data_IF_267798096235
#
_entry.id   IF_267798096235
#
_cell.length_a   1.000
_cell.length_b   1.000
_cell.length_c   1.000
_cell.angle_alpha   90.00
_cell.angle_beta   90.00
_cell.angle_gamma   90.00
#
_symmetry.space_group_name_H-M   'P 1'
#
loop_
_entity.id
_entity.type
_entity.pdbx_description
1 polymer ?
#
# COMPACT_ATOMS: atom_id res chain seq x y z
N UNK A 1 -5.84 -19.22 12.72
CA UNK A 1 -5.48 -18.69 11.03
C UNK A 1 -7.28 -18.16 10.38
N UNK A 2 -8.54 -19.03 10.73
CA UNK A 2 -9.02 -18.26 10.07
C UNK A 2 -9.57 -16.37 10.26
N UNK A 3 -8.97 -15.61 11.49
CA UNK A 3 -9.24 -14.32 11.76
C UNK A 3 -8.79 -13.52 10.48
N UNK A 4 -7.61 -13.86 10.14
CA UNK A 4 -6.68 -12.31 9.31
C UNK A 4 -7.52 -12.98 8.28
N UNK A 5 -7.92 -14.85 7.64
CA UNK A 5 -8.56 -14.41 6.01
C UNK A 5 -9.97 -13.86 6.59
N UNK A 6 -10.54 -13.90 7.34
CA UNK A 6 -12.01 -13.46 7.96
C UNK A 6 -11.67 -11.66 7.27
N UNK A 7 -10.49 -11.28 8.11
CA UNK A 7 -9.93 -9.69 8.22
C UNK A 7 -10.22 -9.21 6.66
N UNK A 8 -8.81 -9.98 6.10
CA UNK A 8 -8.90 -9.53 4.28
C UNK A 8 -10.20 -9.57 3.85
N UNK A 9 -11.23 -10.84 3.73
CA UNK A 9 -12.36 -10.79 3.09
C UNK A 9 -13.16 -9.56 3.63
N UNK A 10 -13.40 -8.96 4.97
CA UNK A 10 -14.29 -7.87 5.33
C UNK A 10 -13.48 -6.86 4.44
N UNK A 11 -12.38 -6.81 4.71
CA UNK A 11 -11.73 -5.42 3.61
C UNK A 11 -11.63 -5.87 2.00
N UNK A 12 -12.08 -6.59 1.66
CA UNK A 12 -12.14 -6.75 0.05
C UNK A 12 -13.61 -6.73 -0.39
N UNK A 13 -14.47 -6.95 0.39
CA UNK A 13 -15.54 -6.12 0.49
C UNK A 13 -16.19 -5.11 0.55
N UNK A 14 -15.50 -4.46 1.38
CA UNK A 14 -15.33 -2.96 1.65
C UNK A 14 -14.41 -1.96 0.87
N UNK A 15 -13.54 -2.70 -0.04
CA UNK A 15 -13.13 -1.91 -0.89
C UNK A 15 -13.91 -2.27 -2.40
N UNK A 16 -14.38 -2.91 -2.94
CA UNK A 16 -15.68 -3.63 -3.77
C UNK A 16 -16.71 -2.27 -3.66
N UNK A 17 -17.47 -2.23 -2.69
CA UNK A 17 -18.57 -1.62 -2.35
C UNK A 17 -17.60 -0.18 -2.65
N UNK A 18 -16.99 0.29 -2.02
CA UNK A 18 -16.46 1.88 -1.90
C UNK A 18 -15.96 2.00 -3.50
N UNK A 19 -15.64 0.77 -4.80
CA UNK A 19 -15.15 1.44 -6.14
C UNK A 19 -16.61 0.98 -6.84
N UNK A 20 -17.58 0.37 -6.60
CA UNK A 20 -19.05 0.54 -6.83
C UNK A 20 -19.65 1.48 -6.42
N UNK A 21 -19.54 2.58 -5.50
CA UNK A 21 -19.68 3.61 -5.31
C UNK A 21 -19.18 5.29 -5.71
N UNK A 22 -17.89 4.87 -6.85
CA UNK A 22 -17.20 6.02 -6.45
C UNK A 22 -17.40 6.57 -8.00
N UNK A 23 -17.92 5.92 -8.72
CA UNK A 23 -18.14 6.63 -9.90
C UNK A 23 -16.57 6.57 -10.92
N UNK A 24 -15.94 6.18 -10.46
CA UNK A 24 -14.76 6.77 -10.91
C UNK A 24 -14.14 5.04 -11.34
N UNK A 25 -13.81 5.19 -12.86
CA UNK A 25 -13.13 4.18 -13.49
C UNK A 25 -11.70 3.84 -13.43
N UNK A 26 -11.47 2.89 -12.69
CA UNK A 26 -9.44 2.71 -12.52
C UNK A 26 -9.15 3.16 -13.52
N UNK A 27 -7.81 3.90 -13.08
CA UNK A 27 -6.91 4.41 -13.97
C UNK A 27 -6.29 3.21 -14.60
N UNK A 28 -6.76 3.41 -16.26
CA UNK A 28 -6.19 2.78 -17.66
C UNK A 28 -5.30 3.95 -18.23
N UNK A 29 -4.65 3.03 -19.54
CA UNK A 29 -3.57 3.43 -20.31
C UNK A 29 -3.71 4.67 -20.74
N UNK A 30 -4.93 5.21 -20.74
CA UNK A 30 -5.54 6.54 -21.12
C UNK A 30 -5.19 7.84 -19.71
N UNK A 31 -5.02 7.15 -18.85
CA UNK A 31 -5.16 8.24 -17.66
C UNK A 31 -3.79 8.10 -17.29
N UNK A 32 -3.34 9.72 -16.94
CA UNK A 32 -2.23 10.60 -16.34
C UNK A 32 -1.80 9.51 -15.00
N UNK A 33 -2.16 8.54 -14.45
CA UNK A 33 -1.80 8.17 -13.56
C UNK A 33 -1.14 7.24 -13.95
N UNK A 34 -1.75 6.20 -14.91
CA UNK A 34 -1.01 5.09 -15.57
C UNK A 34 0.42 5.39 -16.33
N UNK A 35 0.32 6.48 -17.12
CA UNK A 35 0.98 6.97 -17.73
C UNK A 35 2.39 7.28 -16.97
N UNK A 36 2.49 8.45 -15.82
CA UNK A 36 3.32 8.38 -15.14
C UNK A 36 3.84 7.22 -14.32
N UNK A 37 2.95 6.36 -13.74
CA UNK A 37 3.63 4.81 -12.94
C UNK A 37 4.37 3.78 -13.57
N UNK A 38 3.91 4.07 -15.15
CA UNK A 38 4.96 2.87 -16.07
C UNK A 38 6.77 3.42 -15.80
N UNK A 39 7.15 4.28 -15.75
CA UNK A 39 8.47 4.89 -15.66
C UNK A 39 8.86 4.60 -14.92
N UNK A 40 9.82 3.71 -14.90
CA UNK A 40 10.74 3.36 -13.92
C UNK A 40 11.07 4.80 -13.20
N UNK A 41 11.13 5.53 -13.56
CA UNK A 41 12.07 6.75 -12.61
C UNK A 41 11.13 7.52 -11.64
N UNK A 42 10.00 6.90 -11.19
CA UNK A 42 9.01 7.15 -10.30
C UNK A 42 9.52 6.41 -9.37
N UNK A 43 9.77 4.81 -9.39
CA UNK A 43 10.90 4.67 -7.94
C UNK A 43 11.80 5.30 -7.67
N UNK A 44 12.51 5.69 -8.47
CA UNK A 44 13.82 6.68 -8.18
C UNK A 44 13.81 7.55 -7.14
N UNK A 45 12.12 8.32 -7.69
CA UNK A 45 12.16 9.15 -6.82
C UNK A 45 11.29 9.12 -5.62
N UNK A 46 11.26 7.52 -5.24
CA UNK A 46 10.56 7.59 -3.81
C UNK A 46 11.32 7.51 -2.40
N UNK A 47 12.64 7.30 -2.30
CA UNK A 47 14.14 7.58 -1.52
C UNK A 47 13.39 9.06 -0.78
N UNK A 48 13.48 9.76 -1.68
CA UNK A 48 13.39 11.20 -1.39
C UNK A 48 11.78 11.14 -0.75
N UNK A 49 10.75 11.06 -1.02
CA UNK A 49 9.08 11.13 -0.60
C UNK A 49 9.21 10.36 0.97
N UNK A 50 10.27 9.11 0.72
CA UNK A 50 10.05 8.69 2.17
C UNK A 50 10.85 8.72 3.30
N UNK A 51 11.94 10.01 2.53
CA UNK A 51 12.62 10.18 3.87
C UNK A 51 11.59 11.61 4.34
N UNK A 52 11.26 12.09 3.64
CA UNK A 52 10.06 13.56 3.84
C UNK A 52 9.25 12.98 5.07
N UNK A 53 8.57 11.68 4.58
CA UNK A 53 7.56 11.18 5.43
C UNK A 53 7.76 10.79 6.92
N UNK A 54 9.19 10.25 7.01
CA UNK A 54 9.59 9.81 8.05
C UNK A 54 10.12 10.88 9.04
N UNK A 55 10.13 12.54 7.98
CA UNK A 55 10.38 13.79 9.00
C UNK A 55 9.28 14.13 9.50
N UNK A 56 8.43 13.13 9.85
CA UNK A 56 6.76 13.71 10.22
C UNK A 56 7.22 12.52 11.57
N UNK A 57 7.13 12.89 13.17
CA UNK A 57 7.59 12.20 14.34
C UNK A 57 6.07 11.27 14.58
N UNK A 58 4.71 11.17 13.88
CA UNK A 58 3.96 10.29 14.11
C UNK A 58 4.40 9.19 13.26
N UNK A 59 4.78 9.44 11.75
CA UNK A 59 4.97 8.48 10.69
C UNK A 59 6.67 7.89 11.54
N UNK A 60 7.34 8.17 11.31
CA UNK A 60 8.87 7.61 12.37
C UNK A 60 8.57 6.45 13.56
N UNK A 61 7.51 7.40 14.38
CA UNK A 61 7.15 6.22 15.68
C UNK A 61 6.13 4.77 14.88
N UNK A 62 4.92 5.18 14.10
CA UNK A 62 4.35 4.26 13.51
C UNK A 62 5.57 3.25 12.83
N UNK A 63 6.50 3.80 12.10
CA UNK A 63 7.30 2.96 11.35
C UNK A 63 8.17 2.12 12.61
N UNK A 64 8.68 2.92 13.17
CA UNK A 64 9.46 2.38 14.66
C UNK A 64 8.80 0.91 15.15
N UNK A 65 7.96 0.99 15.57
CA UNK A 65 7.44 -0.02 16.62
C UNK A 65 6.52 -0.99 15.27
N UNK A 66 6.33 -0.90 14.19
CA UNK A 66 5.17 -1.53 13.49
C UNK A 66 6.08 -2.29 12.68
N UNK A 67 7.10 -1.89 12.00
CA UNK A 67 7.82 -2.01 10.70
C UNK A 67 9.04 -2.85 10.90
N UNK A 68 9.10 -3.84 9.90
CA UNK A 68 10.90 -4.57 10.44
C UNK A 68 11.78 -3.58 9.16
N UNK A 69 11.46 -2.48 9.34
CA UNK A 69 12.77 -1.47 8.51
C UNK A 69 13.77 -1.90 9.31
N UNK A 70 13.95 -1.47 10.32
CA UNK A 70 15.45 -2.00 11.78
C UNK A 70 15.55 -3.72 11.07
N UNK A 71 15.38 -4.39 10.63
CA UNK A 71 16.26 -5.79 9.70
C UNK A 71 16.89 -5.83 9.17
N UNK A 72 17.69 -6.98 8.62
CA UNK A 72 18.59 -6.90 7.54
C UNK A 72 18.22 -6.46 6.24
N UNK A 73 19.69 -6.36 5.58
CA UNK A 73 19.16 -5.96 4.23
C UNK A 73 18.31 -6.59 3.14
N UNK A 74 18.00 -8.03 3.49
CA UNK A 74 16.65 -8.96 2.68
C UNK A 74 15.33 -8.22 3.40
N UNK A 75 15.20 -7.72 4.68
CA UNK A 75 14.20 -7.68 5.30
C UNK A 75 13.69 -5.94 4.16
N UNK A 76 14.75 -5.51 4.71
CA UNK A 76 14.19 -4.42 3.45
C UNK A 76 14.04 -4.21 2.07
N UNK A 77 15.03 -5.51 0.95
CA UNK A 77 14.78 -5.56 0.01
C UNK A 77 13.06 -6.21 0.08
N UNK A 78 12.59 -7.39 0.61
CA UNK A 78 11.56 -7.84 0.60
C UNK A 78 10.22 -6.82 0.75
N UNK A 79 10.31 -5.69 1.77
CA UNK A 79 9.19 -4.66 1.83
C UNK A 79 9.35 -3.88 0.69
N UNK A 80 10.36 -3.44 0.08
CA UNK A 80 10.39 -2.57 -0.98
C UNK A 80 9.62 -3.65 -2.12
N UNK A 81 9.87 -4.95 -2.69
CA UNK A 81 9.28 -5.98 -3.26
C UNK A 81 7.86 -5.65 -3.40
N UNK A 82 6.95 -6.29 -1.66
CA UNK A 82 5.86 -6.03 -1.34
C UNK A 82 5.72 -4.99 -2.05
N UNK A 83 6.03 -3.69 -1.72
CA UNK A 83 5.41 -2.11 -1.90
C UNK A 83 5.37 -2.20 -3.57
N UNK A 84 6.25 -2.21 -4.27
CA UNK A 84 6.08 -2.22 -6.07
C UNK A 84 5.01 -3.43 -6.10
N UNK A 85 5.08 -4.35 -5.82
CA UNK A 85 3.97 -5.18 -5.95
C UNK A 85 3.07 -4.78 -5.65
N UNK A 86 2.58 -4.00 -4.52
CA UNK A 86 1.28 -4.05 -4.10
C UNK A 86 0.81 -2.78 -5.63
N UNK A 87 1.49 -1.13 -5.64
CA UNK A 87 1.82 -0.18 -6.43
C UNK A 87 1.66 -0.85 -7.94
N UNK A 88 2.01 -1.85 -8.01
CA UNK A 88 1.44 -2.15 -9.61
C UNK A 88 0.19 -2.31 -9.95
N UNK A 89 -0.31 -3.61 -8.80
CA UNK A 89 -1.31 -4.68 -8.51
C UNK A 89 -2.56 -3.23 -8.91
N UNK A 90 -2.24 -1.61 -7.56
CA UNK A 90 -3.44 -0.81 -8.03
C UNK A 90 -3.33 -0.16 -9.16
N UNK A 91 -2.01 -0.11 -9.93
CA UNK A 91 -2.39 0.80 -11.07
C UNK A 91 -2.56 0.03 -12.13
N UNK A 92 -1.77 -1.04 -12.73
CA UNK A 92 -1.85 -1.45 -13.90
C UNK A 92 -2.53 -3.27 -14.01
N UNK A 93 -2.98 -3.34 -12.48
CA UNK A 93 -3.67 -4.81 -12.57
C UNK A 93 -5.09 -4.30 -12.82
N UNK A 94 -5.85 -6.02 -12.73
CA UNK A 94 -7.33 -5.97 -13.02
C UNK A 94 -7.75 -5.82 -11.55
N UNK A 95 -9.28 -5.63 -11.98
CA UNK A 95 -10.30 -5.01 -10.68
C UNK A 95 -9.60 -5.67 -9.34
N UNK A 96 -9.94 -7.14 -9.79
CA UNK A 96 -9.66 -7.81 -8.63
C UNK A 96 -8.43 -8.17 -7.79
N UNK A 97 -6.85 -8.09 -8.92
CA UNK A 97 -5.81 -7.12 -8.25
C UNK A 97 -5.59 -6.29 -7.65
N UNK A 98 -6.14 -5.62 -7.89
CA UNK A 98 -6.72 -3.84 -7.42
C UNK A 98 -6.98 -3.96 -5.85
N UNK A 99 -8.33 -4.74 -5.90
CA UNK A 99 -9.19 -4.98 -4.58
C UNK A 99 -8.49 -5.95 -3.73
N UNK A 100 -7.65 -6.56 -4.31
CA UNK A 100 -6.51 -7.39 -3.19
C UNK A 100 -5.53 -7.07 -2.54
N UNK A 101 -4.96 -6.35 -3.63
CA UNK A 101 -3.95 -5.41 -3.12
C UNK A 101 -4.23 -4.38 -1.74
N UNK A 102 -5.50 -3.60 -2.49
CA UNK A 102 -6.15 -2.66 -1.12
C UNK A 102 -6.38 -3.07 -0.01
N UNK A 103 -7.47 -4.44 0.01
CA UNK A 103 -7.65 -5.08 1.39
C UNK A 103 -6.58 -5.58 1.90
N UNK A 104 -5.23 -6.17 1.23
CA UNK A 104 -3.77 -6.59 2.15
C UNK A 104 -3.41 -5.62 2.55
N UNK A 105 -3.28 -4.06 1.97
CA UNK A 105 -2.98 -2.76 2.78
C UNK A 105 -3.65 -2.53 3.94
N UNK A 106 -4.85 -2.60 3.79
CA UNK A 106 -5.68 -2.22 5.16
C UNK A 106 -5.75 -3.26 6.14
N UNK A 107 -5.85 -4.48 5.95
CA UNK A 107 -5.77 -5.51 6.40
C UNK A 107 -3.85 -5.34 7.56
N UNK A 108 -2.70 -5.14 6.67
CA UNK A 108 -1.58 -4.34 7.83
C UNK A 108 -1.89 -2.93 8.26
N UNK A 109 -2.71 -1.83 7.96
CA UNK A 109 -2.37 -0.70 8.60
C UNK A 109 -3.59 -1.13 9.69
N UNK A 110 -4.48 -1.89 9.89
CA UNK A 110 -5.31 -2.33 11.03
C UNK A 110 -4.37 -3.14 12.42
N UNK A 111 -3.52 -3.09 12.39
CA UNK A 111 -2.27 -3.41 13.08
C UNK A 111 -1.21 -2.53 13.69
N UNK A 112 -1.13 -1.38 13.06
CA UNK A 112 -0.37 -0.14 13.18
C UNK A 112 -1.67 1.31 13.79
N UNK A 113 -1.21 1.05 15.39
CA UNK A 113 -1.89 1.63 16.46
C UNK A 113 -0.90 2.04 17.24
N UNK A 114 -1.50 3.49 17.95
CA UNK A 114 -0.28 4.01 18.81
C UNK A 114 -0.83 5.18 19.21
N UNK A 115 -0.87 5.95 20.37
CA UNK A 115 -1.32 6.98 20.91
C UNK A 115 -1.38 8.22 19.96
N UNK A 116 0.05 7.93 19.28
CA UNK A 116 0.48 9.22 19.00
C UNK A 116 -0.12 9.26 17.22
N UNK A 117 -0.35 7.81 16.77
CA UNK A 117 -0.69 7.44 15.53
C UNK A 117 -1.88 6.42 15.25
N UNK A 118 -2.85 6.33 13.94
CA UNK A 118 -3.57 5.39 13.88
C UNK A 118 -3.37 5.42 12.22
#
# INVERSE_FOLDING_TARGET
MTSETDSLQRHRAAVRARLLRSDHVRAGPGSITWKINREVIVVAGWGRAILLQLAHPAVAAGVHHHSSFRGSLLSSVRRLHSTVGAMLSLTFGDTEQMITAAARINAIHDRVRGDAYS
#
